data_IF_162998258962
#
_entry.id   IF_162998258962
#
_cell.length_a   1.000
_cell.length_b   1.000
_cell.length_c   1.000
_cell.angle_alpha   90.00
_cell.angle_beta   90.00
_cell.angle_gamma   90.00
#
_symmetry.space_group_name_H-M   'P 1'
#
loop_
_entity.id
_entity.type
_entity.pdbx_description
1 polymer ?
#
# COMPACT_ATOMS: atom_id res chain seq x y z
N UNK A 1 7.28 9.82 12.71
CA UNK A 1 7.79 9.59 14.34
C UNK A 1 6.84 8.55 14.90
N UNK A 2 7.24 6.97 15.37
CA UNK A 2 7.07 6.26 15.85
C UNK A 2 5.78 5.98 16.50
N UNK A 3 4.59 4.87 15.64
CA UNK A 3 3.35 4.54 16.26
C UNK A 3 3.05 3.68 17.67
N UNK A 4 4.37 3.71 18.33
CA UNK A 4 4.39 3.39 19.62
C UNK A 4 4.81 4.66 20.68
N UNK A 5 5.41 5.51 20.53
CA UNK A 5 5.34 6.70 20.65
C UNK A 5 4.17 7.78 20.99
N UNK A 6 3.66 7.38 20.05
CA UNK A 6 2.06 8.00 19.84
C UNK A 6 1.07 7.88 20.76
N UNK A 7 0.84 6.10 20.52
CA UNK A 7 0.30 5.66 21.66
C UNK A 7 0.31 5.85 22.78
N UNK A 8 1.67 5.88 23.24
CA UNK A 8 2.01 5.97 24.91
C UNK A 8 1.69 7.45 25.30
N UNK A 9 1.75 8.07 24.63
CA UNK A 9 1.78 9.35 25.14
C UNK A 9 0.28 10.04 24.57
N UNK A 10 -0.27 9.41 24.10
CA UNK A 10 -2.16 9.12 24.07
C UNK A 10 -2.22 8.73 25.31
N UNK A 11 -2.04 7.63 25.69
CA UNK A 11 -2.51 7.11 27.21
C UNK A 11 -1.83 7.70 28.23
N UNK A 12 -1.15 8.85 28.01
CA UNK A 12 -0.37 10.42 28.78
C UNK A 12 0.52 8.69 29.83
N UNK A 13 0.92 7.47 28.75
CA UNK A 13 2.47 7.25 29.77
C UNK A 13 3.98 7.92 30.09
N UNK A 14 4.73 6.90 31.23
CA UNK A 14 5.82 7.74 30.90
C UNK A 14 6.75 6.50 30.18
N UNK A 15 7.93 6.53 29.31
CA UNK A 15 8.60 5.53 28.82
C UNK A 15 9.41 4.64 30.01
N UNK A 16 9.48 5.51 31.00
CA UNK A 16 10.19 4.57 32.25
C UNK A 16 8.97 3.77 32.93
N UNK A 17 7.93 4.10 32.89
CA UNK A 17 6.43 3.52 33.67
C UNK A 17 6.36 2.22 32.92
N UNK A 18 6.69 1.86 31.53
CA UNK A 18 6.35 0.81 30.44
C UNK A 18 7.40 0.31 30.23
N UNK A 19 9.19 0.88 30.47
CA UNK A 19 10.00 -0.06 30.66
C UNK A 19 10.13 -1.03 32.04
N UNK A 20 9.74 -0.48 33.05
CA UNK A 20 9.34 -1.00 34.57
C UNK A 20 8.51 -2.33 34.01
N UNK A 21 7.48 -2.05 33.81
CA UNK A 21 6.57 -2.85 34.00
C UNK A 21 6.56 -4.01 32.64
N UNK A 22 7.51 -3.86 31.99
CA UNK A 22 8.31 -4.66 30.38
C UNK A 22 9.54 -5.56 31.63
N UNK A 23 10.12 -5.27 32.27
CA UNK A 23 11.11 -5.48 32.67
C UNK A 23 12.19 -5.07 31.71
N UNK A 24 12.39 -4.41 31.36
CA UNK A 24 13.73 -3.72 30.06
C UNK A 24 13.92 -2.53 30.70
N UNK A 25 15.14 -2.14 30.20
CA UNK A 25 15.64 -0.82 31.18
C UNK A 25 15.12 0.15 29.65
N UNK A 26 14.62 1.20 30.71
CA UNK A 26 14.05 2.88 29.78
C UNK A 26 15.00 3.22 28.03
N UNK A 27 16.14 3.05 28.48
CA UNK A 27 17.05 2.78 27.61
C UNK A 27 16.21 1.88 26.28
N UNK A 28 16.51 0.70 26.36
CA UNK A 28 16.02 -0.26 25.51
C UNK A 28 14.34 -0.10 24.97
N UNK A 29 13.68 0.37 25.90
CA UNK A 29 12.46 0.93 25.24
C UNK A 29 12.58 2.21 24.21
N UNK A 30 13.31 3.27 24.82
CA UNK A 30 13.42 4.34 23.74
C UNK A 30 14.26 4.04 22.63
N UNK A 31 15.02 3.24 22.60
CA UNK A 31 15.62 2.10 21.24
C UNK A 31 14.48 1.77 20.21
N UNK A 32 13.47 0.94 21.04
CA UNK A 32 12.46 0.68 20.33
C UNK A 32 11.43 1.96 19.70
N UNK A 33 11.25 3.11 20.50
CA UNK A 33 10.37 3.94 20.05
C UNK A 33 10.99 4.67 18.89
N UNK A 34 12.48 4.93 18.76
CA UNK A 34 13.36 5.06 17.91
C UNK A 34 13.31 4.61 16.68
N UNK A 35 12.84 3.09 16.75
CA UNK A 35 13.20 1.92 15.69
C UNK A 35 14.44 1.81 15.53
N UNK A 36 15.49 1.84 16.26
CA UNK A 36 16.62 1.47 16.25
C UNK A 36 16.57 0.07 16.63
N UNK A 37 15.49 -0.64 17.71
CA UNK A 37 15.51 -2.18 17.98
C UNK A 37 13.57 -2.50 17.51
N UNK A 38 13.92 -3.25 17.23
CA UNK A 38 12.64 -3.92 16.80
C UNK A 38 12.03 -5.10 17.91
N UNK A 39 10.72 -5.12 18.14
CA UNK A 39 9.80 -5.50 19.14
C UNK A 39 9.92 -6.83 18.85
N UNK A 40 10.18 -7.70 19.87
CA UNK A 40 10.01 -9.71 19.47
C UNK A 40 8.61 -9.86 19.68
N UNK A 41 8.02 -11.01 19.35
CA UNK A 41 6.69 -10.90 19.62
C UNK A 41 6.54 -11.29 21.33
N UNK A 42 6.88 -11.71 22.34
CA UNK A 42 7.01 -11.67 23.66
C UNK A 42 6.88 -9.94 23.98
N UNK A 43 7.55 -9.19 23.65
CA UNK A 43 7.77 -7.84 24.44
C UNK A 43 6.79 -7.07 22.84
N UNK A 44 5.82 -7.16 21.82
CA UNK A 44 5.10 -6.63 21.74
C UNK A 44 3.40 -7.25 22.32
N UNK A 45 3.47 -8.64 22.60
CA UNK A 45 2.25 -8.90 23.74
C UNK A 45 1.64 -7.63 24.33
N UNK A 46 3.69 -8.14 25.40
CA UNK A 46 3.29 -7.04 26.89
C UNK A 46 3.26 -5.47 26.15
N UNK A 47 3.41 -4.97 25.86
CA UNK A 47 3.17 -3.42 25.11
C UNK A 47 1.94 -3.47 24.63
N UNK A 48 1.05 -4.90 24.02
CA UNK A 48 0.11 -4.20 23.61
C UNK A 48 -1.08 -4.36 24.82
N UNK A 49 -0.65 -5.76 25.72
CA UNK A 49 -1.49 -5.12 27.17
C UNK A 49 -1.51 -4.10 28.16
N UNK A 50 -0.46 -3.19 27.88
CA UNK A 50 0.22 -2.17 28.97
C UNK A 50 -0.20 -0.99 28.10
N UNK A 51 -0.52 -0.93 26.78
CA UNK A 51 -1.26 0.18 25.96
C UNK A 51 -2.74 -0.09 26.00
N UNK A 52 -3.07 -1.26 25.88
CA UNK A 52 -4.70 -1.71 26.04
C UNK A 52 -5.03 -1.47 24.30
N UNK A 53 -4.23 -1.95 23.38
CA UNK A 53 -4.60 -2.17 22.23
C UNK A 53 -4.03 -3.08 21.43
N UNK A 54 -4.30 -3.80 20.29
CA UNK A 54 -4.25 -5.16 19.70
C UNK A 54 -2.78 -4.81 19.35
N UNK A 55 -2.23 -6.01 18.99
CA UNK A 55 -0.71 -6.13 18.58
C UNK A 55 -0.30 -5.93 17.27
N UNK A 56 -1.25 -6.18 16.07
CA UNK A 56 -1.07 -5.03 15.33
C UNK A 56 -1.20 -4.03 15.34
N UNK A 57 -1.56 -3.15 16.40
CA UNK A 57 -1.69 -1.40 16.05
C UNK A 57 -0.31 -1.26 16.38
N UNK A 58 0.58 -2.07 17.11
CA UNK A 58 1.84 -1.21 17.71
C UNK A 58 2.56 -1.09 16.21
N UNK A 59 2.74 -2.12 15.39
CA UNK A 59 3.09 -2.29 13.61
C UNK A 59 2.96 -1.04 12.99
N UNK A 60 3.48 -0.38 12.66
CA UNK A 60 3.02 0.73 11.39
C UNK A 60 2.97 -0.35 10.32
N UNK A 61 1.42 -0.07 9.76
CA UNK A 61 1.55 -1.32 8.71
C UNK A 61 2.42 -0.27 7.39
N UNK A 62 2.91 -1.31 6.69
CA UNK A 62 4.26 -0.52 5.87
C UNK A 62 3.84 0.56 5.11
N UNK A 63 4.42 1.81 5.37
CA UNK A 63 4.59 3.15 5.62
C UNK A 63 4.07 3.88 3.72
N UNK A 64 2.79 3.46 3.64
CA UNK A 64 2.30 3.95 2.20
C UNK A 64 3.24 5.23 1.86
N UNK A 65 3.05 6.20 2.55
CA UNK A 65 3.61 7.73 2.77
C UNK A 65 5.19 8.33 2.18
N UNK A 66 5.81 6.85 3.09
CA UNK A 66 7.50 6.91 2.53
C UNK A 66 7.45 6.15 0.89
N UNK A 67 6.82 5.31 0.70
CA UNK A 67 7.12 4.65 -0.34
C UNK A 67 6.78 5.91 -2.14
N UNK A 68 5.75 6.79 -1.85
CA UNK A 68 5.12 7.88 -2.29
C UNK A 68 6.08 9.23 -2.67
N UNK A 69 6.72 9.48 -1.77
CA UNK A 69 7.78 10.17 -1.87
C UNK A 69 9.04 9.95 -2.78
N UNK A 70 9.70 8.79 -2.58
CA UNK A 70 10.26 7.92 -3.21
C UNK A 70 9.99 7.96 -5.37
N UNK A 71 8.72 7.51 -4.80
CA UNK A 71 7.86 7.00 -6.22
C UNK A 71 7.60 8.58 -7.22
N UNK A 72 7.69 9.15 -6.90
CA UNK A 72 7.50 10.47 -7.07
C UNK A 72 8.82 11.27 -8.16
N UNK A 73 9.61 10.88 -7.40
CA UNK A 73 11.06 11.39 -8.33
C UNK A 73 11.81 10.42 -9.37
N UNK A 74 11.42 9.25 -9.84
CA UNK A 74 11.88 8.44 -11.12
C UNK A 74 11.08 8.46 -12.07
N UNK A 75 11.00 8.81 -12.77
CA UNK A 75 10.19 8.75 -13.84
C UNK A 75 10.79 7.55 -14.83
N UNK A 76 10.78 5.79 -14.85
CA UNK A 76 11.31 4.51 -15.33
C UNK A 76 10.93 3.59 -15.04
N UNK A 77 9.82 3.25 -16.00
CA UNK A 77 9.09 1.56 -15.54
C UNK A 77 9.93 1.14 -15.03
N UNK A 78 10.00 0.18 -13.75
CA UNK A 78 10.39 -0.73 -12.81
C UNK A 78 9.81 -1.75 -12.33
N UNK A 79 9.34 -2.78 -13.51
CA UNK A 79 9.57 -3.91 -13.12
C UNK A 79 10.84 -4.69 -12.62
N UNK A 80 10.92 -5.49 -11.41
CA UNK A 80 10.95 -6.67 -11.33
C UNK A 80 11.25 -6.70 -9.48
N UNK A 81 10.81 -5.64 -8.85
CA UNK A 81 10.81 -6.32 -7.48
C UNK A 81 9.84 -7.55 -6.91
N UNK A 82 8.76 -7.03 -7.59
CA UNK A 82 8.06 -8.29 -7.22
C UNK A 82 8.54 -9.66 -7.25
N UNK A 83 9.45 -10.24 -7.81
CA UNK A 83 10.25 -11.74 -7.95
C UNK A 83 11.12 -11.40 -6.60
N UNK A 84 11.85 -10.43 -6.62
CA UNK A 84 12.58 -10.13 -5.04
C UNK A 84 11.38 -10.41 -4.10
N UNK A 85 10.81 -10.14 -4.19
CA UNK A 85 9.53 -10.27 -2.55
C UNK A 85 8.98 -11.34 -2.84
N UNK A 86 8.36 -12.04 -3.57
CA UNK A 86 8.24 -13.13 -3.65
C UNK A 86 9.04 -14.25 -2.80
N UNK A 87 10.21 -14.12 -3.64
CA UNK A 87 11.18 -15.27 -3.36
C UNK A 87 11.62 -15.04 -1.49
N UNK A 88 11.84 -13.87 -1.29
CA UNK A 88 12.07 -13.99 0.31
C UNK A 88 10.99 -14.18 1.01
N UNK A 89 9.87 -13.90 0.77
CA UNK A 89 8.62 -14.51 1.07
C UNK A 89 8.58 -15.98 1.70
N UNK A 90 9.24 -16.42 0.47
CA UNK A 90 8.99 -18.19 0.67
C UNK A 90 10.50 -18.90 1.08
N UNK A 91 11.18 -17.76 2.12
CA UNK A 91 12.71 -17.32 1.99
C UNK A 91 13.54 -19.15 1.04
N UNK A 92 13.83 -18.34 -0.21
CA UNK A 92 14.15 -19.30 -0.93
C UNK A 92 15.71 -18.75 -1.50
N UNK A 93 16.92 -19.33 -1.52
CA UNK A 93 17.93 -18.71 -1.85
C UNK A 93 17.78 -18.33 -3.13
N UNK A 94 18.38 -17.37 -3.51
CA UNK A 94 18.72 -16.76 -5.41
C UNK A 94 19.38 -17.70 -5.81
N UNK A 95 20.41 -18.55 -5.44
CA UNK A 95 21.35 -19.52 -5.67
C UNK A 95 20.27 -20.81 -6.49
N UNK A 96 19.61 -20.81 -5.59
CA UNK A 96 18.33 -22.12 -5.61
C UNK A 96 17.53 -22.06 -7.06
N UNK A 97 16.74 -20.67 -6.93
CA UNK A 97 16.35 -20.88 -8.04
C UNK A 97 17.42 -20.66 -9.25
N UNK A 98 18.22 -19.72 -9.21
CA UNK A 98 19.07 -19.65 -10.31
C UNK A 98 19.82 -21.29 -10.89
N UNK A 99 19.42 -22.11 -10.25
CA UNK A 99 20.26 -23.27 -10.64
C UNK A 99 18.43 -24.21 -10.77
N UNK A 100 17.73 -23.93 -10.53
CA UNK A 100 16.61 -24.66 -11.20
C UNK A 100 16.08 -24.37 -12.64
N UNK A 101 16.54 -22.60 -12.75
CA UNK A 101 16.26 -22.24 -14.07
C UNK A 101 17.17 -22.10 -15.28
N UNK A 102 18.49 -22.81 -14.68
CA UNK A 102 19.56 -22.99 -15.46
C UNK A 102 20.63 -22.24 -15.70
N UNK A 103 20.82 -20.75 -14.63
CA UNK A 103 20.98 -19.55 -15.28
C UNK A 103 21.59 -19.04 -13.84
N UNK A 104 23.16 -18.44 -14.12
CA UNK A 104 23.87 -17.94 -13.65
C UNK A 104 23.31 -17.44 -12.55
N UNK A 105 23.73 -17.60 -11.03
CA UNK A 105 22.87 -16.29 -9.79
C UNK A 105 23.01 -14.43 -10.06
N UNK A 106 24.39 -14.42 -10.77
CA UNK A 106 24.26 -13.06 -11.09
C UNK A 106 23.09 -12.58 -12.07
N UNK A 107 22.68 -13.50 -12.92
CA UNK A 107 21.61 -13.31 -13.81
C UNK A 107 20.78 -13.11 -13.26
N UNK A 108 20.29 -14.30 -12.21
CA UNK A 108 19.14 -14.06 -11.65
C UNK A 108 19.04 -12.55 -10.42
N UNK A 109 19.91 -12.09 -10.36
CA UNK A 109 20.31 -11.44 -9.84
C UNK A 109 19.69 -9.87 -10.28
N UNK A 110 20.34 -9.75 -11.85
CA UNK A 110 20.15 -8.67 -13.00
C UNK A 110 18.28 -8.54 -12.46
N UNK A 111 17.67 -10.26 -13.17
CA UNK A 111 16.52 -10.10 -13.47
C UNK A 111 15.69 -9.60 -11.86
N UNK A 112 16.01 -10.08 -10.40
CA UNK A 112 15.40 -9.42 -9.60
C UNK A 112 15.28 -7.72 -9.03
N UNK A 113 16.39 -7.35 -10.40
CA UNK A 113 16.51 -5.73 -10.48
C UNK A 113 16.17 -4.82 -10.90
N UNK A 114 15.74 -5.50 -12.21
CA UNK A 114 15.32 -5.16 -13.78
C UNK A 114 16.28 -4.65 -14.64
N UNK A 115 17.75 -5.29 -14.45
CA UNK A 115 18.60 -5.33 -15.24
C UNK A 115 18.67 -5.95 -16.58
N UNK A 116 17.68 -7.35 -16.40
CA UNK A 116 17.48 -8.34 -17.17
C UNK A 116 16.28 -9.03 -17.51
N UNK A 117 15.99 -9.48 -18.15
CA UNK A 117 14.04 -9.95 -18.55
C UNK A 117 14.27 -11.44 -18.77
N UNK A 118 14.21 -12.14 -17.66
CA UNK A 118 13.72 -14.19 -18.42
C UNK A 118 12.58 -13.91 -19.51
N UNK A 119 13.18 -15.03 -20.43
CA UNK A 119 12.37 -15.27 -21.48
C UNK A 119 11.11 -15.45 -21.64
N UNK A 120 10.18 -15.91 -22.16
CA UNK A 120 8.66 -16.48 -21.30
C UNK A 120 8.81 -18.11 -20.84
N UNK A 121 9.60 -18.59 -21.47
CA UNK A 121 9.98 -20.19 -20.92
C UNK A 121 10.54 -19.79 -19.49
N UNK A 122 11.46 -19.55 -18.83
CA UNK A 122 12.19 -19.03 -17.90
C UNK A 122 10.99 -18.22 -17.16
N UNK A 123 10.01 -16.93 -17.03
CA UNK A 123 9.00 -16.65 -16.71
C UNK A 123 8.31 -17.74 -16.30
N UNK A 124 7.78 -18.62 -17.02
CA UNK A 124 6.52 -19.32 -16.64
C UNK A 124 7.13 -20.46 -15.43
N UNK A 125 8.41 -21.22 -16.01
CA UNK A 125 9.08 -22.04 -14.88
C UNK A 125 9.36 -21.18 -13.53
N UNK A 126 9.69 -19.85 -13.39
CA UNK A 126 9.59 -18.85 -12.50
C UNK A 126 8.39 -18.56 -11.67
N UNK A 127 7.58 -18.02 -12.59
CA UNK A 127 6.17 -18.32 -11.80
C UNK A 127 5.57 -19.42 -11.04
N UNK A 128 6.10 -20.69 -11.70
CA UNK A 128 5.62 -22.21 -11.08
C UNK A 128 6.81 -22.23 -9.80
N UNK A 129 7.97 -21.92 -9.37
CA UNK A 129 8.51 -21.80 -8.59
C UNK A 129 8.30 -21.14 -7.42
N UNK A 130 7.91 -19.94 -7.84
CA UNK A 130 7.01 -18.86 -7.17
C UNK A 130 5.97 -19.46 -6.38
N UNK A 131 5.08 -20.17 -7.30
CA UNK A 131 3.72 -20.28 -7.14
C UNK A 131 2.58 -19.16 -7.17
N UNK A 132 2.84 -18.44 -8.56
CA UNK A 132 2.50 -17.54 -8.78
C UNK A 132 1.81 -17.57 -10.38
N UNK A 133 0.56 -16.68 -10.64
CA UNK A 133 0.61 -16.54 -12.36
C UNK A 133 1.38 -15.62 -13.12
N UNK A 134 1.72 -16.27 -14.01
CA UNK A 134 2.82 -15.19 -14.93
C UNK A 134 2.60 -13.44 -15.09
N UNK A 135 1.23 -13.93 -15.52
CA UNK A 135 0.57 -12.52 -15.09
C UNK A 135 0.81 -11.66 -14.27
N UNK A 136 0.71 -12.23 -12.78
CA UNK A 136 1.47 -11.47 -11.67
C UNK A 136 2.61 -11.46 -11.32
N UNK A 137 3.65 -12.24 -11.82
CA UNK A 137 4.83 -11.77 -11.78
C UNK A 137 5.12 -10.99 -12.99
N UNK A 138 4.26 -11.09 -14.06
CA UNK A 138 5.24 -9.93 -15.17
C UNK A 138 4.20 -8.64 -15.02
N UNK A 139 3.42 -8.68 -13.86
CA UNK A 139 3.02 -7.19 -13.80
C UNK A 139 1.67 -6.86 -14.38
N UNK A 140 1.11 -7.60 -15.31
CA UNK A 140 -0.41 -7.80 -15.93
C UNK A 140 -1.37 -7.96 -15.34
N UNK A 141 -1.32 -8.22 -13.98
CA UNK A 141 -2.48 -8.57 -12.54
C UNK A 141 -2.13 -6.78 -12.01
N UNK A 142 -3.78 -6.03 -12.33
CA UNK A 142 -3.70 -5.46 -11.81
C UNK A 142 -3.53 -5.20 -10.23
N UNK A 143 -2.65 -4.58 -9.21
CA UNK A 143 -2.93 -4.34 -8.44
C UNK A 143 -4.33 -3.56 -7.89
N UNK A 144 -5.08 -3.38 -7.22
CA UNK A 144 -6.17 -2.33 -6.88
C UNK A 144 -5.87 -1.19 -6.74
N UNK A 145 -4.44 -0.89 -6.91
CA UNK A 145 -3.44 0.68 -6.87
C UNK A 145 -2.97 0.66 -8.57
N UNK A 146 -4.04 1.06 -9.35
CA UNK A 146 -3.69 2.05 -10.36
C UNK A 146 -2.23 2.52 -11.24
N UNK A 147 -2.74 1.14 -12.22
CA UNK A 147 -2.03 1.25 -13.11
C UNK A 147 -2.58 0.41 -14.09
N UNK A 148 -3.43 0.78 -15.01
CA UNK A 148 -3.99 0.51 -16.09
C UNK A 148 -3.33 1.55 -17.57
N UNK A 149 -2.28 0.82 -18.22
CA UNK A 149 -1.98 1.70 -19.01
C UNK A 149 -2.60 2.53 -20.24
N UNK A 150 -3.78 2.29 -20.06
CA UNK A 150 -5.04 2.30 -21.19
C UNK A 150 -6.50 2.67 -20.22
N UNK A 151 -6.10 2.99 -18.95
CA UNK A 151 -7.15 3.44 -18.44
C UNK A 151 -6.70 5.25 -18.41
N UNK A 152 -7.83 6.20 -19.00
CA UNK A 152 -7.98 7.30 -18.90
C UNK A 152 -7.88 7.76 -17.59
N UNK A 153 -7.00 8.45 -17.01
CA UNK A 153 -6.81 8.89 -15.60
C UNK A 153 -8.36 8.80 -14.90
N UNK A 154 -8.70 7.77 -14.02
CA UNK A 154 -9.33 8.17 -12.40
C UNK A 154 -8.11 8.57 -11.63
N UNK A 155 -7.98 9.94 -11.62
CA UNK A 155 -7.42 10.10 -10.48
C UNK A 155 -8.55 10.31 -8.98
N UNK A 156 -8.22 9.25 -7.86
CA UNK A 156 -9.62 9.11 -7.17
C UNK A 156 -8.94 11.17 -6.04
N UNK A 157 -10.20 11.71 -6.20
CA UNK A 157 -10.32 13.41 -5.76
C UNK A 157 -10.23 13.00 -4.23
N UNK A 158 -9.28 14.00 -3.38
CA UNK A 158 -9.26 13.90 -1.68
C UNK A 158 -10.76 14.40 -1.64
N UNK A 159 -10.96 14.27 -0.37
CA UNK A 159 -11.98 14.81 0.09
C UNK A 159 -12.36 15.94 -0.08
N UNK A 160 -11.27 17.14 -0.32
CA UNK A 160 -11.16 18.35 -0.44
C UNK A 160 -11.43 18.49 -1.54
N UNK A 161 -10.73 17.70 -2.72
CA UNK A 161 -11.05 18.10 -4.23
C UNK A 161 -12.57 17.82 -4.38
N UNK A 162 -13.15 16.75 -3.28
CA UNK A 162 -14.65 16.33 -4.31
C UNK A 162 -15.98 17.34 -3.86
N UNK A 163 -15.43 18.20 -2.40
CA UNK A 163 -16.33 19.32 -2.23
C UNK A 163 -15.99 20.46 -3.14
N UNK A 164 -15.39 20.50 -3.77
CA UNK A 164 -15.44 21.57 -5.19
C UNK A 164 -15.71 21.13 -6.71
N UNK A 165 -15.96 19.91 -6.84
CA UNK A 165 -16.42 18.95 -7.71
C UNK A 165 -17.82 20.27 -8.89
N UNK A 166 -17.76 20.42 -9.85
CA UNK A 166 -18.45 21.87 -10.87
C UNK A 166 -19.67 20.43 -10.99
N UNK A 167 -21.04 20.59 -10.54
CA UNK A 167 -22.38 20.67 -10.69
C UNK A 167 -22.34 19.70 -12.41
N UNK A 168 -21.92 20.55 -13.17
CA UNK A 168 -21.51 20.14 -14.35
C UNK A 168 -20.62 19.27 -14.93
N UNK A 169 -19.87 18.90 -13.79
CA UNK A 169 -19.07 17.66 -14.21
C UNK A 169 -19.52 16.52 -13.73
N UNK A 170 -19.93 16.14 -13.22
CA UNK A 170 -20.76 15.45 -12.52
C UNK A 170 -21.40 14.22 -13.59
N UNK A 171 -21.19 14.61 -15.17
CA UNK A 171 -21.34 13.67 -15.84
C UNK A 171 -20.24 12.67 -16.48
N UNK A 172 -19.45 13.21 -15.87
CA UNK A 172 -17.98 12.49 -15.93
C UNK A 172 -17.98 11.88 -15.08
N UNK A 173 -18.57 11.67 -14.08
CA UNK A 173 -18.61 10.41 -13.01
C UNK A 173 -19.31 9.65 -12.90
N UNK A 174 -19.27 8.09 -12.02
CA UNK A 174 -20.02 7.33 -12.18
C UNK A 174 -21.04 7.74 -10.76
N UNK A 175 -22.25 7.75 -10.83
CA UNK A 175 -23.30 7.96 -10.28
C UNK A 175 -23.82 6.75 -9.69
N UNK A 176 -24.02 6.51 -8.56
CA UNK A 176 -24.57 5.30 -7.98
C UNK A 176 -26.45 5.88 -7.16
N UNK A 177 -27.09 5.24 -7.39
CA UNK A 177 -28.30 5.57 -6.21
C UNK A 177 -29.02 3.88 -5.63
N UNK A 178 -28.66 3.77 -4.30
CA UNK A 178 -29.09 2.50 -3.61
C UNK A 178 -28.36 0.74 -4.58
N UNK A 179 -26.29 1.27 -4.84
CA UNK A 179 -26.11 0.40 -5.37
C UNK A 179 -26.20 0.29 -6.49
N UNK A 180 -26.80 0.61 -7.35
CA UNK A 180 -27.39 0.88 -8.52
C UNK A 180 -26.96 1.64 -9.75
N UNK A 181 -26.15 1.69 -10.67
CA UNK A 181 -25.81 2.90 -11.82
C UNK A 181 -26.74 3.52 -12.30
N UNK A 182 -26.46 4.99 -12.37
CA UNK A 182 -27.58 5.39 -13.35
C UNK A 182 -27.15 5.64 -14.86
N UNK A 183 -28.07 5.15 -15.56
CA UNK A 183 -28.23 5.34 -16.63
C UNK A 183 -27.12 7.03 -17.43
N UNK A 184 -27.25 7.28 -18.45
CA UNK A 184 -26.31 8.52 -18.93
C UNK A 184 -27.74 9.71 -19.00
N UNK A 185 -29.28 9.16 -19.50
CA UNK A 185 -30.30 9.80 -18.90
C UNK A 185 -30.68 10.17 -17.53
N UNK A 186 -31.04 9.28 -17.06
CA UNK A 186 -30.56 9.55 -15.43
C UNK A 186 -30.14 10.38 -14.40
N UNK A 187 -28.88 10.70 -14.96
CA UNK A 187 -27.49 11.68 -14.91
C UNK A 187 -27.73 12.66 -14.62
N UNK A 188 -28.68 13.24 -15.88
CA UNK A 188 -28.96 14.27 -16.79
C UNK A 188 -29.69 14.62 -16.49
N UNK A 189 -31.09 14.52 -16.12
CA UNK A 189 -32.24 14.53 -15.25
C UNK A 189 -31.80 14.73 -13.92
N UNK A 190 -30.90 14.30 -13.13
CA UNK A 190 -30.34 14.67 -11.80
C UNK A 190 -29.38 15.83 -11.55
N UNK A 191 -28.75 15.91 -12.66
CA UNK A 191 -27.42 17.38 -12.79
C UNK A 191 -28.44 18.59 -13.32
N UNK A 192 -29.64 18.52 -13.69
CA UNK A 192 -30.71 19.26 -13.87
C UNK A 192 -31.27 19.67 -13.27
N UNK A 193 -31.92 18.86 -12.52
CA UNK A 193 -32.64 19.17 -10.83
C UNK A 193 -32.17 19.69 -9.97
N UNK A 194 -30.40 19.00 -9.86
CA UNK A 194 -29.23 20.02 -9.19
C UNK A 194 -29.42 21.34 -9.39
N UNK A 195 -29.12 22.02 -10.75
CA UNK A 195 -29.21 22.71 -10.98
C UNK A 195 -30.28 24.11 -10.74
N UNK A 196 -31.39 23.70 -11.22
CA UNK A 196 -32.87 24.11 -10.91
C UNK A 196 -32.48 24.60 -9.26
N UNK A 197 -32.54 23.38 -8.59
CA UNK A 197 -32.50 23.50 -6.72
C UNK A 197 -31.88 24.83 -6.67
N UNK A 198 -30.54 24.83 -7.21
CA UNK A 198 -29.28 26.02 -6.46
C UNK A 198 -30.10 27.16 -7.18
N UNK A 199 -30.03 27.46 -8.47
CA UNK A 199 -30.80 28.73 -8.91
C UNK A 199 -32.17 29.08 -8.32
N UNK A 200 -33.34 28.57 -7.34
CA UNK A 200 -34.13 28.86 -6.36
C UNK A 200 -33.70 29.12 -5.76
N UNK A 201 -32.73 29.20 -5.04
CA UNK A 201 -31.54 29.56 -3.99
C UNK A 201 -31.44 30.98 -3.89
N UNK A 202 -30.78 31.58 -5.10
CA UNK A 202 -29.73 32.18 -5.11
C UNK A 202 -30.91 33.79 -5.72
N UNK A 203 -32.61 33.04 -5.79
CA UNK A 203 -33.55 34.30 -6.32
C UNK A 203 -34.27 35.11 -5.13
N UNK A 204 -34.13 34.19 -3.77
CA UNK A 204 -34.09 34.81 -2.39
C UNK A 204 -33.19 35.46 -1.80
#
# INVERSE_FOLDING_TARGET
MNKIRLLRKEKKLSGIYIAEQMGITPQYYYDIERGKRSLNSKNAVKLSEILGVTVESLFDEPIIDEINQIENSTTKRKGPNRIRKLRKLKNIKASTIAKKLGISTQHYYNIERGDSFPDAKKVTELAAILNVTTDYLLGFYYDDSNDNPHSKKNKYLSDEEMKKIPISDLENYRLEYKGKELTNEQKKHVIELLKHALEMNKEN
#
